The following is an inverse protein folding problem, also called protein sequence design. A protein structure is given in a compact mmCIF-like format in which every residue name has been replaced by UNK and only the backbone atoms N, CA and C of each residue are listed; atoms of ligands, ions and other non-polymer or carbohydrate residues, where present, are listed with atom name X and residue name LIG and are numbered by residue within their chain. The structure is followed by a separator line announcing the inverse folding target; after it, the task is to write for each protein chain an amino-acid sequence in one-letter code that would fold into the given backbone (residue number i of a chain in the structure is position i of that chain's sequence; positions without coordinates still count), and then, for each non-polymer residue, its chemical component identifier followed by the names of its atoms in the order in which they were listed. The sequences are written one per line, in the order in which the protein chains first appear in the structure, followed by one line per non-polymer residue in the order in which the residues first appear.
data_IF_258746544890
#
_entry.id   IF_258746544890
#
_cell.length_a   1.000
_cell.length_b   1.000
_cell.length_c   1.000
_cell.angle_alpha   90.00
_cell.angle_beta   90.00
_cell.angle_gamma   90.00
#
_symmetry.space_group_name_H-M   'P 1'
#
loop_
_entity.id
_entity.type
_entity.pdbx_description
1 polymer ?
#
# COMPACT_ATOMS: atom_id res chain seq x y z
N UNK A 1 -20.37 -2.33 -12.21
CA UNK A 1 -19.26 -1.78 -12.39
C UNK A 1 -18.56 -1.13 -11.55
N UNK A 2 -17.11 -1.39 -11.24
CA UNK A 2 -16.39 -0.47 -9.70
C UNK A 2 -15.20 -0.69 -10.26
N UNK A 3 -14.57 0.67 -10.28
CA UNK A 3 -13.41 1.85 -10.59
C UNK A 3 -13.15 2.18 -9.50
N UNK A 4 -12.48 1.43 -8.54
CA UNK A 4 -11.19 2.16 -7.18
C UNK A 4 -11.11 3.13 -7.52
N UNK A 5 -10.41 4.35 -6.68
CA UNK A 5 -9.87 5.64 -6.81
C UNK A 5 -8.71 5.31 -6.94
N UNK A 6 -7.71 5.54 -7.44
CA UNK A 6 -6.15 5.07 -8.12
C UNK A 6 -5.57 5.50 -6.01
N UNK A 7 -5.47 3.72 -6.23
CA UNK A 7 -4.29 3.54 -4.48
C UNK A 7 -3.14 2.82 -4.94
N UNK A 8 -2.89 2.82 -5.75
CA UNK A 8 -1.78 2.02 -6.45
C UNK A 8 -1.82 -0.12 -6.44
N UNK A 9 -0.70 -0.51 -5.50
CA UNK A 9 -0.87 -1.87 -5.41
C UNK A 9 -2.04 -2.22 -4.75
N UNK A 10 -2.37 -1.46 -3.43
CA UNK A 10 -3.81 -1.84 -3.06
C UNK A 10 -5.09 -1.70 -3.22
N UNK A 11 -5.32 -0.66 -4.79
CA UNK A 11 -6.23 -0.59 -5.84
C UNK A 11 -6.03 -1.84 -6.82
N UNK A 12 -5.08 -2.62 -7.45
CA UNK A 12 -4.44 -3.18 -8.12
C UNK A 12 -4.77 -4.59 -7.83
N UNK A 13 -4.43 -4.95 -6.81
CA UNK A 13 -4.85 -6.50 -6.04
C UNK A 13 -6.34 -6.85 -6.52
N UNK A 14 -6.79 -5.83 -6.16
CA UNK A 14 -8.74 -5.28 -5.58
C UNK A 14 -8.76 -5.52 -7.22
N UNK A 15 -8.58 -5.12 -7.96
CA UNK A 15 -9.11 -5.48 -9.78
C UNK A 15 -8.61 -6.63 -10.42
N UNK A 16 -7.84 -7.16 -9.87
CA UNK A 16 -7.08 -8.29 -10.65
C UNK A 16 -8.69 -9.84 -9.81
N UNK A 17 -9.03 -9.01 -8.61
CA UNK A 17 -9.55 -10.45 -7.78
C UNK A 17 -11.16 -10.21 -8.20
N UNK A 18 -11.35 -9.19 -8.96
CA UNK A 18 -13.00 -8.53 -9.31
C UNK A 18 -13.44 -8.67 -10.77
N UNK A 19 -14.30 -9.44 -11.15
CA UNK A 19 -14.59 -8.98 -13.06
C UNK A 19 -15.09 -8.08 -13.31
N UNK A 20 -16.15 -7.76 -12.24
CA UNK A 20 -16.76 -6.17 -12.45
C UNK A 20 -15.89 -4.72 -12.56
N UNK A 21 -14.22 -5.47 -12.45
CA UNK A 21 -13.68 -3.87 -12.27
C UNK A 21 -12.47 -3.89 -13.50
N UNK A 22 -13.14 -3.46 -14.61
CA UNK A 22 -12.89 -3.54 -16.18
C UNK A 22 -11.49 -3.24 -16.72
N UNK A 23 -11.29 -2.07 -15.63
CA UNK A 23 -10.03 -0.88 -15.67
C UNK A 23 -9.22 -0.23 -14.51
N UNK A 24 -8.02 0.39 -14.14
CA UNK A 24 -7.56 0.75 -13.02
C UNK A 24 -7.40 2.32 -13.45
N UNK A 25 -7.40 3.24 -12.16
CA UNK A 25 -7.36 4.18 -12.30
C UNK A 25 -5.33 4.41 -12.04
N UNK A 26 -5.16 4.90 -12.73
CA UNK A 26 -3.48 5.87 -13.16
C UNK A 26 -3.68 7.23 -12.85
N UNK A 27 -3.19 8.20 -11.59
CA UNK A 27 -3.01 9.33 -10.83
C UNK A 27 -1.56 9.80 -11.23
N UNK A 28 -1.36 11.13 -12.78
CA UNK A 28 0.14 11.07 -13.03
C UNK A 28 0.17 11.96 -11.98
N UNK A 29 1.12 11.99 -10.68
CA UNK A 29 1.60 12.45 -9.45
C UNK A 29 3.27 13.59 -9.75
N UNK A 30 3.14 12.98 -11.32
CA UNK A 30 4.53 14.18 -11.84
C UNK A 30 4.11 15.67 -11.34
N UNK A 31 4.86 16.37 -11.38
CA UNK A 31 4.35 18.17 -10.81
C UNK A 31 3.37 18.85 -12.06
N UNK A 32 3.90 18.17 -13.29
CA UNK A 32 3.05 18.70 -14.83
C UNK A 32 2.77 17.61 -15.38
N UNK A 33 2.19 16.75 -14.81
CA UNK A 33 1.74 15.55 -15.21
C UNK A 33 1.83 14.98 -16.76
N UNK A 34 3.74 14.93 -16.86
CA UNK A 34 4.20 14.87 -17.93
C UNK A 34 5.27 13.30 -17.87
N UNK A 35 5.11 12.71 -16.85
CA UNK A 35 6.37 12.00 -16.42
C UNK A 35 5.11 10.65 -15.60
N UNK A 36 5.19 9.49 -15.58
CA UNK A 36 5.32 8.71 -15.02
C UNK A 36 5.97 8.16 -13.40
N UNK A 37 5.03 8.32 -12.27
CA UNK A 37 5.75 8.39 -11.03
C UNK A 37 5.36 7.82 -10.25
N UNK A 38 6.10 6.95 -9.13
CA UNK A 38 5.30 6.67 -8.19
C UNK A 38 4.03 6.73 -7.39
N UNK A 39 3.07 6.31 -6.82
CA UNK A 39 2.20 7.12 -6.22
C UNK A 39 2.30 7.51 -4.62
N UNK A 40 3.56 6.53 -4.00
CA UNK A 40 4.02 6.74 -2.87
C UNK A 40 5.15 7.15 -2.96
N UNK A 41 5.95 7.88 -3.96
CA UNK A 41 6.84 8.32 -3.86
C UNK A 41 8.47 7.84 -3.56
N UNK A 42 8.99 7.61 -2.86
CA UNK A 42 9.99 7.13 -2.10
C UNK A 42 9.49 6.04 -1.45
N UNK A 43 8.51 5.96 -0.34
CA UNK A 43 7.92 4.83 0.71
C UNK A 43 8.16 3.64 0.22
N UNK A 44 7.98 3.11 -1.26
CA UNK A 44 7.88 1.54 -1.66
C UNK A 44 9.26 1.52 -2.83
N UNK A 45 10.14 0.49 -2.37
CA UNK A 45 11.01 0.85 -3.22
C UNK A 45 11.02 0.01 -4.51
N UNK A 46 9.81 -1.01 -4.95
CA UNK A 46 9.33 -1.79 -6.17
C UNK A 46 8.30 -1.95 -5.90
N UNK A 47 7.80 -0.08 -6.20
CA UNK A 47 5.85 0.06 -6.74
C UNK A 47 5.92 -0.43 -8.06
N UNK A 48 4.96 -1.31 -8.19
CA UNK A 48 4.40 -1.10 -9.63
C UNK A 48 4.14 -0.41 -10.54
N UNK A 49 4.73 0.49 -11.66
CA UNK A 49 4.74 1.37 -12.39
C UNK A 49 3.44 0.84 -14.05
N UNK A 50 2.99 1.91 -14.45
CA UNK A 50 2.19 1.45 -15.57
C UNK A 50 3.22 1.37 -17.21
N UNK A 51 3.45 0.74 -17.87
CA UNK A 51 4.40 0.40 -19.30
C UNK A 51 3.24 0.26 -20.15
N UNK A 52 3.50 1.20 -20.97
CA UNK A 52 2.28 1.31 -21.79
C UNK A 52 0.66 1.26 -21.99
N UNK A 53 0.60 1.31 -21.08
CA UNK A 53 -0.76 1.71 -20.34
C UNK A 53 -1.43 0.76 -19.88
N UNK A 54 -0.16 -0.18 -19.33
CA UNK A 54 -0.65 -1.87 -18.49
C UNK A 54 0.30 -1.92 -17.61
N UNK A 55 -0.72 -2.46 -15.93
CA UNK A 55 -0.07 -2.38 -14.83
C UNK A 55 0.03 -4.02 -14.78
N UNK A 56 0.97 -4.93 -14.38
CA UNK A 56 1.79 -5.85 -14.30
C UNK A 56 1.80 -6.24 -12.74
N UNK A 57 1.29 -7.25 -11.83
CA UNK A 57 1.75 -7.39 -10.24
C UNK A 57 2.51 -8.52 -10.50
N UNK A 58 3.86 -8.51 -9.66
CA UNK A 58 4.53 -9.66 -9.26
C UNK A 58 4.25 -10.64 -8.37
N UNK A 59 4.40 -11.77 -8.42
CA UNK A 59 4.12 -12.92 -7.81
C UNK A 59 5.00 -12.62 -6.38
N UNK A 60 4.37 -12.37 -5.90
CA UNK A 60 4.90 -11.48 -4.64
C UNK A 60 4.24 -11.65 -3.21
N UNK A 61 4.61 -12.08 -1.88
CA UNK A 61 3.51 -12.19 -1.24
C UNK A 61 3.01 -10.94 -0.23
N UNK A 62 1.97 -10.76 0.08
CA UNK A 62 1.31 -9.42 0.27
C UNK A 62 0.77 -8.51 -0.77
N UNK A 63 1.06 -7.18 -0.76
CA UNK A 63 1.05 -6.37 -1.63
C UNK A 63 2.04 -6.33 -2.77
N UNK A 64 2.93 -7.65 -2.51
CA UNK A 64 4.15 -7.41 -2.89
C UNK A 64 5.06 -6.15 -3.41
N UNK A 65 5.16 -5.37 -2.22
CA UNK A 65 6.10 -3.83 -2.42
C UNK A 65 7.11 -4.12 -0.66
N UNK A 66 7.80 -3.63 -0.91
CA UNK A 66 9.13 -3.63 -0.30
C UNK A 66 9.07 -1.83 0.81
N UNK A 67 8.62 -1.11 1.79
CA UNK A 67 9.19 -0.34 2.44
C UNK A 67 10.50 0.02 2.48
N UNK A 68 11.26 1.35 2.28
CA UNK A 68 11.98 1.79 2.02
C UNK A 68 12.08 2.22 3.55
N UNK A 69 13.03 1.98 4.09
CA UNK A 69 13.36 1.85 5.73
C UNK A 69 14.21 3.25 6.43
N UNK A 70 14.87 3.40 5.11
CA UNK A 70 16.26 5.05 5.36
C UNK A 70 15.54 6.00 5.56
N UNK A 71 14.96 6.36 5.00
CA UNK A 71 13.67 7.47 4.87
C UNK A 71 13.15 8.02 6.18
N UNK A 72 12.40 6.80 6.67
CA UNK A 72 11.30 6.84 7.64
C UNK A 72 12.25 7.56 8.80
N UNK A 73 10.73 8.17 9.04
CA UNK A 73 11.02 9.38 10.33
C UNK A 73 9.82 9.63 11.13
N UNK A 74 9.98 9.02 12.29
CA UNK A 74 8.45 9.52 13.00
C UNK A 74 8.18 10.58 13.63
N UNK A 75 6.92 11.43 12.99
CA UNK A 75 7.06 13.19 13.83
C UNK A 75 6.81 13.34 14.89
N UNK A 76 7.08 12.31 15.91
CA UNK A 76 7.07 12.26 17.41
C UNK A 76 7.70 11.23 17.94
N UNK A 77 8.91 12.01 18.35
CA UNK A 77 10.12 10.67 19.01
C UNK A 77 9.69 9.84 20.26
N UNK A 78 9.89 8.88 20.23
CA UNK A 78 9.57 7.34 20.90
C UNK A 78 11.09 6.96 21.85
N UNK A 79 11.02 7.16 22.76
CA UNK A 79 11.95 6.00 23.42
C UNK A 79 12.09 4.86 22.87
N UNK A 80 13.16 4.10 23.24
CA UNK A 80 13.11 2.49 22.84
C UNK A 80 12.65 1.89 23.73
N UNK A 81 12.21 2.14 25.26
CA UNK A 81 11.43 1.86 25.90
C UNK A 81 9.68 1.89 25.56
N UNK A 82 9.97 3.21 25.55
CA UNK A 82 8.48 2.89 24.88
C UNK A 82 8.06 2.08 23.54
N UNK A 83 8.85 2.04 22.88
CA UNK A 83 8.66 1.32 21.55
C UNK A 83 8.44 -0.20 21.50
N UNK A 84 9.50 -0.57 22.40
CA UNK A 84 9.52 -1.65 23.08
C UNK A 84 7.95 -2.44 23.90
N UNK A 85 7.51 -1.43 24.49
CA UNK A 85 6.17 -1.77 25.29
C UNK A 85 5.47 -1.91 24.16
N UNK A 86 5.36 -0.97 23.02
CA UNK A 86 4.27 -1.03 22.23
C UNK A 86 4.34 -2.42 21.70
N UNK A 87 5.48 -2.90 20.98
CA UNK A 87 5.74 -3.75 20.25
C UNK A 87 4.70 -5.07 21.29
N UNK A 88 5.27 -5.11 22.28
CA UNK A 88 4.97 -6.17 23.57
C UNK A 88 3.66 -6.19 23.44
N UNK A 89 3.09 -5.14 23.92
CA UNK A 89 1.79 -5.38 23.81
C UNK A 89 0.75 -5.76 22.26
N UNK A 90 1.54 -5.34 21.03
CA UNK A 90 0.58 -5.31 19.66
C UNK A 90 1.12 -7.29 19.62
N UNK A 91 2.40 -7.83 20.21
CA UNK A 91 2.40 -9.22 20.26
C UNK A 91 1.33 -9.85 21.31
N UNK A 92 1.13 -9.35 22.76
CA UNK A 92 0.65 -10.09 23.54
C UNK A 92 -1.72 -9.89 23.34
N UNK A 93 -1.55 -8.62 22.03
CA UNK A 93 -2.45 -8.43 22.19
C UNK A 93 -3.10 -9.92 21.33
N UNK A 94 -4.43 -10.49 22.11
CA UNK A 94 -5.26 -11.03 21.67
C UNK A 94 -5.83 -11.28 20.17
N UNK A 95 -5.51 -12.30 19.25
CA UNK A 95 -6.27 -12.06 17.46
C UNK A 95 -7.61 -12.08 18.18
N UNK A 96 -8.70 -10.70 17.50
CA UNK A 96 -9.70 -11.45 17.45
C UNK A 96 -10.26 -12.19 16.70
N UNK A 97 -10.67 -13.44 17.12
CA UNK A 97 -11.24 -15.21 16.26
C UNK A 97 -12.29 -14.55 15.09
N UNK A 98 -13.46 -13.76 15.76
CA UNK A 98 -14.77 -12.72 15.19
C UNK A 98 -14.73 -11.60 14.85
N UNK A 99 -14.71 -11.63 13.65
CA UNK A 99 -14.74 -9.83 13.42
C UNK A 99 -16.29 -9.45 13.59
N UNK A 100 -15.88 -8.50 14.36
CA UNK A 100 -17.25 -7.32 14.82
C UNK A 100 -17.56 -6.03 13.84
N UNK A 101 -18.22 -6.73 13.18
CA UNK A 101 -19.05 -5.43 12.22
C UNK A 101 -20.05 -4.53 13.09
N UNK A 102 -20.18 -3.45 13.21
CA UNK A 102 -21.26 -3.03 13.86
C UNK A 102 -22.49 -2.47 13.11
N UNK A 103 -22.59 -3.78 12.09
CA UNK A 103 -24.13 -3.11 11.54
C UNK A 103 -24.08 -4.55 11.02
#
# INVERSE_FOLDING_TARGET
MVIPHGSSVYSYHLQYAFQNCPVAEFINLSPKADTISPYFGGLFLDEPLPADGFIDLPDRPGFGVTLCRDTLRRPYQRTEEQSQEQADRNIKKAVVEKAHMPF
#
